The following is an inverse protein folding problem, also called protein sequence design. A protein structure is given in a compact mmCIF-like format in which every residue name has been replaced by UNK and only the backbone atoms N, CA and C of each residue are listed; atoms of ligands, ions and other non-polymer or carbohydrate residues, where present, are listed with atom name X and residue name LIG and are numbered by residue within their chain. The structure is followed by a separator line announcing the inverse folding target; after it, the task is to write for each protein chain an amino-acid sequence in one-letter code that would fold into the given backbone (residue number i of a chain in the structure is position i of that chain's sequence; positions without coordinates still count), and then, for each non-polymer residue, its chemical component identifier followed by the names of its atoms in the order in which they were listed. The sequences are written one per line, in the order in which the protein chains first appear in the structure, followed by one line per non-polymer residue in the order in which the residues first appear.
data_IF_217540886231
#
_entry.id   IF_217540886231
#
_cell.length_a   1.000
_cell.length_b   1.000
_cell.length_c   1.000
_cell.angle_alpha   90.00
_cell.angle_beta   90.00
_cell.angle_gamma   90.00
#
_symmetry.space_group_name_H-M   'P 1'
#
loop_
_entity.id
_entity.type
_entity.pdbx_description
1 polymer ?
#
# COMPACT_ATOMS: atom_id res chain seq x y z
N UNK A 1 14.45 -37.29 16.26
CA UNK A 1 12.91 -37.35 17.66
C UNK A 1 12.63 -36.06 18.79
N UNK A 2 12.09 -35.68 18.69
CA UNK A 2 11.44 -35.52 19.83
C UNK A 2 10.50 -34.21 19.96
N UNK A 3 9.57 -34.21 19.87
CA UNK A 3 7.74 -34.49 20.37
C UNK A 3 7.81 -33.08 19.86
N UNK A 4 6.75 -33.24 19.31
CA UNK A 4 5.09 -32.07 18.58
C UNK A 4 4.37 -32.81 19.28
N UNK A 5 3.33 -32.15 20.00
CA UNK A 5 2.49 -32.34 20.74
C UNK A 5 2.29 -31.73 22.15
N UNK A 6 1.35 -30.54 22.24
CA UNK A 6 0.64 -30.08 23.16
C UNK A 6 0.56 -28.24 22.83
N UNK A 7 -0.69 -27.98 22.22
CA UNK A 7 -0.99 -26.56 21.99
C UNK A 7 -2.34 -26.14 21.80
N UNK A 8 -3.25 -27.63 22.00
CA UNK A 8 -4.83 -27.05 21.57
C UNK A 8 -5.64 -27.82 22.69
N UNK A 9 -6.37 -27.11 23.83
CA UNK A 9 -7.32 -27.99 24.61
C UNK A 9 -7.17 -26.67 25.86
N UNK A 10 -8.08 -25.65 25.94
CA UNK A 10 -8.40 -24.98 27.17
C UNK A 10 -9.29 -23.92 26.73
N UNK A 11 -10.63 -23.74 26.46
CA UNK A 11 -11.45 -22.40 26.53
C UNK A 11 -12.67 -23.50 26.33
N UNK A 12 -13.27 -24.21 26.43
CA UNK A 12 -14.96 -24.55 26.16
C UNK A 12 -14.91 -25.08 28.16
N UNK A 13 -16.20 -23.73 28.56
CA UNK A 13 -17.27 -24.21 29.58
C UNK A 13 -16.93 -22.77 30.54
N UNK A 14 -17.98 -22.10 30.77
CA UNK A 14 -18.33 -21.65 32.03
C UNK A 14 -18.34 -19.74 31.78
N UNK A 15 -19.94 -19.43 31.78
CA UNK A 15 -20.68 -18.55 32.55
C UNK A 15 -22.10 -18.60 32.27
N UNK A 16 -23.09 -19.16 31.97
CA UNK A 16 -24.66 -18.71 31.95
C UNK A 16 -24.76 -18.45 33.63
N UNK A 17 -25.37 -17.06 33.22
CA UNK A 17 -26.26 -16.63 34.47
C UNK A 17 -26.51 -14.95 33.36
N UNK A 18 -27.79 -14.63 32.43
CA UNK A 18 -28.68 -14.49 33.18
C UNK A 18 -29.19 -12.62 33.75
N UNK A 19 -30.36 -12.17 32.75
CA UNK A 19 -31.42 -11.39 33.06
C UNK A 19 -32.16 -10.50 32.00
N UNK A 20 -33.47 -11.22 32.22
CA UNK A 20 -34.53 -9.90 31.70
C UNK A 20 -34.41 -9.05 29.63
N UNK A 21 -35.16 -9.55 29.09
CA UNK A 21 -36.44 -8.79 28.44
C UNK A 21 -36.61 -7.36 28.52
N UNK A 22 -36.16 -6.42 27.05
CA UNK A 22 -36.48 -5.16 26.71
C UNK A 22 -36.54 -5.21 25.44
N UNK A 23 -37.91 -5.11 24.86
CA UNK A 23 -38.03 -4.79 24.01
C UNK A 23 -38.45 -3.85 23.10
N UNK A 24 -37.55 -3.35 22.37
CA UNK A 24 -37.82 -2.11 21.05
C UNK A 24 -37.61 -2.42 19.95
N UNK A 25 -38.69 -3.28 19.37
CA UNK A 25 -38.77 -3.34 17.89
C UNK A 25 -38.72 -1.80 17.21
N UNK A 26 -37.63 -1.65 16.07
CA UNK A 26 -37.24 -0.81 15.15
C UNK A 26 -37.42 -1.49 13.99
N UNK A 27 -38.68 -1.22 14.04
CA UNK A 27 -39.49 -1.67 12.19
C UNK A 27 -38.13 -1.28 10.62
N UNK A 28 -36.96 -1.98 10.57
CA UNK A 28 -36.59 -1.91 9.69
C UNK A 28 -37.51 -2.58 8.34
N UNK A 29 -37.89 -1.74 7.49
CA UNK A 29 -38.33 -2.09 6.30
C UNK A 29 -37.24 -3.32 5.71
N UNK A 30 -37.67 -4.88 5.29
CA UNK A 30 -36.86 -5.15 4.32
C UNK A 30 -36.59 -4.60 2.69
N UNK A 31 -35.15 -4.65 2.76
CA UNK A 31 -34.72 -3.87 1.71
C UNK A 31 -35.15 -5.29 0.83
N UNK A 32 -36.11 -4.75 -0.31
CA UNK A 32 -36.41 -4.92 -1.55
C UNK A 32 -35.22 -6.13 -2.28
N UNK A 33 -35.04 -7.34 -2.38
CA UNK A 33 -33.90 -7.96 -3.22
C UNK A 33 -34.43 -7.64 -4.41
N UNK A 34 -33.20 -6.87 -5.15
CA UNK A 34 -33.91 -6.90 -6.70
C UNK A 34 -33.08 -7.92 -7.07
N UNK A 35 -34.08 -8.76 -7.55
CA UNK A 35 -34.12 -10.03 -8.43
C UNK A 35 -33.62 -9.56 -9.64
N UNK A 36 -31.91 -9.31 -9.68
CA UNK A 36 -31.57 -9.62 -11.18
C UNK A 36 -32.07 -10.81 -12.04
N UNK A 37 -33.54 -10.67 -12.67
CA UNK A 37 -33.25 -11.39 -14.03
C UNK A 37 -32.72 -11.44 -15.07
N UNK A 38 -31.97 -12.66 -14.96
CA UNK A 38 -30.58 -12.52 -15.90
C UNK A 38 -31.07 -13.34 -16.83
N UNK A 39 -32.32 -12.64 -17.82
CA UNK A 39 -33.00 -13.13 -18.91
C UNK A 39 -31.57 -13.27 -20.07
N UNK A 40 -30.61 -12.98 -19.96
CA UNK A 40 -29.80 -13.29 -21.14
C UNK A 40 -28.64 -14.76 -21.00
N UNK A 41 -28.40 -15.74 -22.52
CA UNK A 41 -27.92 -16.52 -22.03
C UNK A 41 -26.31 -15.92 -21.80
N UNK A 42 -26.30 -16.63 -20.90
CA UNK A 42 -25.47 -16.81 -20.00
C UNK A 42 -23.93 -17.49 -20.95
N UNK A 43 -22.82 -16.72 -21.26
CA UNK A 43 -21.91 -16.77 -22.03
C UNK A 43 -20.84 -17.90 -20.89
N UNK A 44 -20.73 -19.02 -21.53
CA UNK A 44 -20.07 -20.41 -21.35
C UNK A 44 -18.66 -19.87 -21.63
N UNK A 45 -17.96 -19.56 -20.47
CA UNK A 45 -16.48 -19.04 -20.45
C UNK A 45 -15.87 -20.31 -20.61
N UNK A 46 -16.18 -21.83 -20.50
CA UNK A 46 -15.37 -22.55 -20.61
C UNK A 46 -15.43 -23.23 -22.03
N UNK A 47 -15.71 -22.74 -23.46
CA UNK A 47 -15.80 -22.62 -24.42
C UNK A 47 -15.11 -21.47 -25.23
N UNK A 48 -14.36 -20.31 -24.40
CA UNK A 48 -14.09 -18.78 -24.42
C UNK A 48 -12.90 -19.30 -24.84
N UNK A 49 -12.06 -19.16 -26.08
CA UNK A 49 -10.78 -19.50 -26.14
C UNK A 49 -10.02 -18.66 -25.78
N UNK A 50 -10.06 -17.34 -25.36
CA UNK A 50 -9.09 -16.31 -24.66
C UNK A 50 -9.31 -16.52 -23.37
N UNK A 51 -10.33 -16.30 -22.56
CA UNK A 51 -10.68 -17.07 -20.85
C UNK A 51 -9.81 -18.58 -20.66
N UNK A 52 -9.74 -19.46 -21.86
CA UNK A 52 -9.17 -20.75 -21.92
C UNK A 52 -7.73 -20.64 -21.86
N UNK A 53 -7.40 -19.86 -22.66
CA UNK A 53 -5.70 -19.65 -22.52
C UNK A 53 -5.05 -18.81 -21.54
N UNK A 54 -5.92 -17.77 -20.75
CA UNK A 54 -5.30 -17.28 -19.61
C UNK A 54 -6.09 -18.00 -18.05
N UNK A 55 -6.60 -19.00 -18.18
CA UNK A 55 -7.03 -19.86 -17.27
C UNK A 55 -5.99 -20.53 -17.25
N UNK A 56 -5.61 -21.44 -18.23
CA UNK A 56 -4.73 -22.93 -18.54
C UNK A 56 -3.65 -22.87 -18.94
N UNK A 57 -3.72 -21.76 -19.89
CA UNK A 57 -2.56 -21.50 -21.07
C UNK A 57 -2.25 -22.97 -22.13
N UNK A 58 -1.79 -22.85 -22.88
CA UNK A 58 -1.24 -23.73 -24.36
C UNK A 58 -1.65 -25.49 -23.58
N UNK A 59 -1.23 -25.98 -22.22
CA UNK A 59 -1.58 -27.18 -21.32
C UNK A 59 -2.31 -27.42 -20.11
N UNK A 60 -2.34 -26.44 -19.06
CA UNK A 60 -2.71 -26.35 -17.95
C UNK A 60 -4.26 -26.97 -17.13
N UNK A 61 -5.20 -27.15 -18.45
CA UNK A 61 -6.36 -27.86 -18.45
C UNK A 61 -6.71 -28.78 -17.02
N UNK A 62 -7.77 -29.19 -16.79
CA UNK A 62 -8.26 -29.78 -15.58
C UNK A 62 -7.51 -31.05 -15.87
N UNK A 63 -6.65 -31.60 -17.14
CA UNK A 63 -6.08 -33.13 -16.64
C UNK A 63 -7.06 -34.10 -17.37
N UNK A 64 -8.45 -33.38 -17.17
CA UNK A 64 -9.72 -34.63 -16.94
C UNK A 64 -11.06 -34.16 -17.01
N UNK A 65 -11.74 -34.77 -17.93
CA UNK A 65 -12.94 -34.33 -17.98
C UNK A 65 -13.87 -34.10 -16.66
N UNK A 66 -14.05 -32.70 -16.79
CA UNK A 66 -15.06 -32.37 -15.05
C UNK A 66 -16.14 -32.84 -15.18
N UNK A 67 -16.82 -33.26 -14.30
CA UNK A 67 -18.33 -33.70 -13.96
C UNK A 67 -18.99 -32.99 -13.62
N UNK A 68 -20.69 -32.90 -13.47
CA UNK A 68 -21.45 -31.73 -12.55
C UNK A 68 -21.42 -32.64 -10.85
N UNK A 69 -21.49 -31.33 -10.32
CA UNK A 69 -21.43 -31.46 -9.00
C UNK A 69 -21.85 -30.57 -8.42
N UNK A 70 -21.79 -31.12 -6.96
CA UNK A 70 -21.91 -29.66 -5.81
C UNK A 70 -21.49 -28.45 -5.86
N UNK A 71 -19.89 -28.47 -6.40
CA UNK A 71 -19.02 -27.20 -6.65
C UNK A 71 -19.74 -26.25 -7.90
N UNK A 72 -20.47 -26.86 -8.49
CA UNK A 72 -21.11 -26.30 -9.66
C UNK A 72 -21.82 -24.71 -8.96
N UNK A 73 -22.60 -24.75 -8.02
CA UNK A 73 -23.08 -23.64 -7.28
C UNK A 73 -22.18 -22.72 -5.96
N UNK A 74 -21.28 -23.52 -6.30
CA UNK A 74 -20.24 -22.55 -4.99
C UNK A 74 -19.64 -21.30 -6.20
N UNK A 75 -19.93 -19.93 -6.07
CA UNK A 75 -19.04 -18.92 -6.41
C UNK A 75 -17.58 -18.76 -6.32
N UNK A 76 -17.06 -17.78 -6.86
CA UNK A 76 -15.62 -18.39 -7.09
C UNK A 76 -15.25 -17.41 -5.98
N UNK A 77 -15.78 -15.87 -5.34
CA UNK A 77 -15.34 -15.18 -4.56
C UNK A 77 -15.70 -15.91 -3.14
N UNK A 78 -16.43 -17.26 -3.06
CA UNK A 78 -16.87 -18.04 -1.84
C UNK A 78 -15.62 -19.41 -2.06
N UNK A 79 -15.39 -19.50 -2.93
CA UNK A 79 -14.18 -20.87 -3.04
C UNK A 79 -12.45 -20.68 -2.33
N UNK A 80 -12.68 -21.15 -1.20
CA UNK A 80 -11.21 -21.02 -0.22
C UNK A 80 -10.95 -22.62 0.13
N UNK A 81 -9.80 -23.10 -1.51
CA UNK A 81 -9.11 -24.32 -1.38
C UNK A 81 -8.66 -24.64 0.17
N UNK A 82 -8.62 -25.86 0.87
CA UNK A 82 -7.57 -25.93 1.61
C UNK A 82 -6.35 -27.15 0.85
N UNK A 83 -4.80 -26.26 0.88
CA UNK A 83 -3.72 -26.94 0.09
C UNK A 83 -3.56 -28.21 0.66
N UNK A 84 -3.60 -29.28 -0.30
CA UNK A 84 -2.50 -30.45 0.33
C UNK A 84 -1.26 -30.77 -0.28
N UNK A 85 -0.23 -29.31 -0.46
CA UNK A 85 0.98 -29.31 -0.53
C UNK A 85 1.23 -29.09 1.13
N UNK A 86 2.36 -29.81 0.95
CA UNK A 86 2.92 -29.46 2.58
C UNK A 86 4.17 -29.05 2.66
N UNK A 87 4.10 -27.72 3.15
CA UNK A 87 5.66 -27.08 2.63
C UNK A 87 6.01 -26.67 3.85
N UNK A 88 7.53 -26.15 4.22
CA UNK A 88 7.95 -25.15 4.88
C UNK A 88 6.77 -24.12 5.32
N UNK A 89 6.84 -24.66 7.16
CA UNK A 89 6.57 -22.98 7.84
C UNK A 89 7.44 -22.31 8.39
N UNK A 90 8.08 -21.05 8.31
CA UNK A 90 9.03 -20.31 8.96
C UNK A 90 8.07 -19.39 9.81
N UNK A 91 8.02 -19.41 11.44
CA UNK A 91 7.26 -18.01 12.36
C UNK A 91 8.25 -17.59 12.46
N UNK A 92 8.29 -16.05 12.07
CA UNK A 92 9.17 -15.04 12.12
C UNK A 92 8.58 -13.98 12.72
N UNK A 93 8.89 -14.27 14.12
CA UNK A 93 8.35 -13.19 15.04
C UNK A 93 8.59 -11.54 15.34
N UNK A 94 10.01 -11.49 15.16
CA UNK A 94 10.53 -10.20 14.88
C UNK A 94 11.81 -10.18 13.74
N UNK A 95 11.85 -8.96 13.15
CA UNK A 95 13.06 -8.52 11.72
C UNK A 95 14.51 -9.09 12.30
N UNK A 96 15.06 -9.69 11.41
CA UNK A 96 16.38 -10.15 11.61
C UNK A 96 17.62 -8.42 11.95
N UNK A 97 17.19 -7.60 11.49
CA UNK A 97 17.39 -6.32 11.89
C UNK A 97 16.92 -5.52 12.08
N UNK A 98 17.27 -4.56 12.62
CA UNK A 98 16.30 -3.00 13.06
C UNK A 98 15.86 -2.07 11.92
N UNK A 99 14.64 -2.03 11.92
CA UNK A 99 13.40 -1.20 10.88
C UNK A 99 12.82 0.01 11.06
N UNK A 100 13.19 0.75 10.01
CA UNK A 100 12.30 2.24 9.92
C UNK A 100 11.37 1.19 8.71
N UNK A 101 10.09 1.57 9.59
CA UNK A 101 9.18 1.49 8.40
C UNK A 101 8.60 3.00 8.01
N UNK A 102 8.95 2.86 6.83
CA UNK A 102 9.39 4.05 5.96
C UNK A 102 7.64 4.84 5.18
N UNK A 103 7.00 4.01 5.67
CA UNK A 103 5.72 4.05 4.90
C UNK A 103 4.20 3.50 5.95
N UNK A 104 3.62 4.25 6.74
CA UNK A 104 2.64 4.67 7.73
C UNK A 104 1.56 5.45 7.77
N UNK A 105 0.42 5.56 7.76
CA UNK A 105 -0.40 6.56 7.96
C UNK A 105 -0.54 7.11 9.70
N UNK A 106 -1.69 7.89 9.80
CA UNK A 106 -2.13 7.86 11.05
C UNK A 106 -3.29 6.89 11.54
N UNK A 107 -2.60 5.64 12.31
CA UNK A 107 -2.87 4.48 12.72
C UNK A 107 -4.15 4.35 14.31
N UNK A 108 -3.36 5.39 15.09
CA UNK A 108 -3.69 5.86 16.48
C UNK A 108 -3.92 7.00 16.77
N UNK A 109 -4.91 7.25 17.68
CA UNK A 109 -5.81 8.76 17.71
C UNK A 109 -5.55 9.15 19.28
N UNK A 110 -5.95 7.88 19.72
CA UNK A 110 -5.72 7.82 21.84
C UNK A 110 -4.15 7.57 22.01
N UNK A 111 -3.72 7.97 23.59
CA UNK A 111 -2.23 7.83 23.52
C UNK A 111 -2.27 6.15 24.25
N UNK A 112 -3.27 5.84 24.88
CA UNK A 112 -3.72 3.84 24.90
C UNK A 112 -2.96 3.54 23.17
N UNK A 113 -3.53 3.42 22.30
CA UNK A 113 -3.69 3.33 21.24
C UNK A 113 -2.09 3.54 20.50
N UNK A 114 -1.66 4.48 20.91
CA UNK A 114 -0.17 4.93 20.24
C UNK A 114 0.77 3.90 21.64
N UNK A 115 0.31 3.58 22.66
CA UNK A 115 1.57 3.11 23.36
C UNK A 115 1.13 1.49 22.80
N UNK A 116 -0.15 1.31 22.69
CA UNK A 116 -0.15 -0.31 22.27
C UNK A 116 0.47 -0.55 20.54
N UNK A 117 0.45 0.86 19.88
CA UNK A 117 1.32 0.43 18.59
C UNK A 117 2.84 0.29 18.98
N UNK A 118 3.00 1.31 19.80
CA UNK A 118 4.86 1.25 20.70
C UNK A 118 4.99 -0.19 20.62
N UNK A 119 4.47 -0.64 21.96
CA UNK A 119 4.49 -2.33 22.05
C UNK A 119 4.86 -3.06 20.82
N UNK A 120 3.80 -3.23 20.16
CA UNK A 120 4.04 -3.80 18.76
C UNK A 120 5.44 -3.63 18.06
N UNK A 121 5.60 -1.94 17.73
CA UNK A 121 6.46 -2.03 17.10
C UNK A 121 8.27 -2.94 18.04
N UNK A 122 8.05 -2.79 19.57
CA UNK A 122 9.14 -3.40 20.08
C UNK A 122 8.90 -5.02 19.66
N UNK A 123 8.13 -5.63 19.77
CA UNK A 123 8.09 -6.78 19.58
C UNK A 123 7.95 -7.56 18.08
N UNK A 124 7.95 -6.83 17.48
CA UNK A 124 8.17 -7.38 15.47
C UNK A 124 9.30 -6.68 14.89
N UNK A 125 10.04 -5.65 16.19
CA UNK A 125 11.49 -5.01 15.16
C UNK A 125 11.32 -3.60 14.68
N UNK A 126 10.31 -3.22 14.48
CA UNK A 126 9.92 -1.42 14.32
C UNK A 126 10.66 -0.77 15.34
N UNK A 127 12.10 0.27 14.81
CA UNK A 127 12.43 1.23 15.74
C UNK A 127 11.48 2.67 15.48
N UNK A 128 11.55 2.81 14.67
CA UNK A 128 10.55 4.25 13.99
C UNK A 128 9.73 3.89 13.49
N UNK A 129 8.67 4.57 12.85
CA UNK A 129 7.47 4.43 11.68
C UNK A 129 7.84 6.25 11.06
N UNK A 130 7.92 5.89 10.11
CA UNK A 130 7.31 7.50 9.49
C UNK A 130 6.31 7.78 8.64
N UNK A 131 5.75 8.53 9.50
CA UNK A 131 3.83 8.73 9.60
C UNK A 131 3.90 9.79 8.56
N UNK A 132 3.01 9.57 7.11
CA UNK A 132 2.41 10.14 6.42
C UNK A 132 1.75 10.70 6.45
N UNK A 133 1.76 11.83 7.12
CA UNK A 133 0.61 12.34 7.98
C UNK A 133 -0.77 12.98 6.82
N UNK A 134 -0.44 13.57 5.82
CA UNK A 134 -1.53 14.26 4.97
C UNK A 134 -1.38 15.74 5.21
N UNK A 135 -1.51 16.09 6.21
CA UNK A 135 -2.18 16.95 7.00
C UNK A 135 -1.01 17.97 7.27
N UNK A 136 -1.61 19.80 7.65
CA UNK A 136 -1.06 20.98 7.91
C UNK A 136 -1.42 21.72 9.01
N UNK A 137 -0.90 22.75 8.80
CA UNK A 137 -1.43 23.64 10.20
C UNK A 137 -2.10 23.00 11.45
N UNK A 138 -2.36 23.18 12.49
CA UNK A 138 -2.91 22.85 13.65
C UNK A 138 -3.12 21.38 13.40
N UNK A 139 -3.42 20.76 12.57
CA UNK A 139 -3.86 19.05 12.98
C UNK A 139 -2.13 18.35 12.74
N UNK A 140 -1.62 19.18 11.57
CA UNK A 140 -0.46 18.46 12.41
C UNK A 140 0.43 18.76 13.12
N UNK A 141 0.43 20.14 13.82
CA UNK A 141 0.96 20.26 15.50
C UNK A 141 0.48 19.24 16.30
N UNK A 142 -0.83 18.91 16.46
CA UNK A 142 -1.44 17.99 17.23
C UNK A 142 -0.42 16.71 16.97
N UNK A 143 -0.31 16.65 15.83
CA UNK A 143 0.37 15.00 15.43
C UNK A 143 1.99 14.83 16.25
N UNK A 144 2.28 16.47 16.06
CA UNK A 144 3.66 16.17 16.79
C UNK A 144 3.81 16.25 18.15
N UNK A 145 2.72 16.40 18.86
CA UNK A 145 2.67 16.82 20.59
C UNK A 145 2.14 15.13 20.82
N UNK A 146 1.55 14.19 19.77
CA UNK A 146 0.91 13.03 20.21
C UNK A 146 1.33 11.48 19.74
N UNK A 147 2.09 12.06 18.64
CA UNK A 147 3.91 10.92 18.30
C UNK A 147 4.80 10.84 18.77
N UNK A 148 6.03 11.76 18.06
CA UNK A 148 7.34 12.42 18.46
C UNK A 148 7.72 12.63 19.70
N UNK A 149 6.98 13.64 20.59
CA UNK A 149 6.65 14.26 21.37
C UNK A 149 6.29 13.68 23.01
N UNK A 150 5.97 12.39 22.59
CA UNK A 150 5.06 11.42 23.43
C UNK A 150 5.71 10.24 23.33
N UNK A 151 6.18 10.18 22.30
CA UNK A 151 7.14 8.87 22.37
C UNK A 151 8.49 9.37 21.40
N UNK A 152 9.50 9.91 21.92
CA UNK A 152 10.81 10.25 21.36
C UNK A 152 11.70 9.20 20.92
N UNK A 153 11.84 9.56 19.20
CA UNK A 153 12.25 8.48 18.23
C UNK A 153 11.72 7.39 17.49
N UNK A 154 10.12 7.20 18.69
CA UNK A 154 9.57 6.29 18.26
C UNK A 154 8.31 6.22 16.90
N UNK A 155 8.33 7.65 16.41
CA UNK A 155 7.81 8.16 15.31
C UNK A 155 8.66 9.57 15.07
N UNK A 156 8.11 9.71 13.21
CA UNK A 156 8.85 10.80 12.79
C UNK A 156 8.11 10.84 11.46
N UNK A 157 7.47 12.32 11.67
CA UNK A 157 6.42 12.81 10.50
C UNK A 157 6.81 13.54 9.42
N UNK A 158 6.01 13.36 8.35
CA UNK A 158 5.99 13.68 7.20
C UNK A 158 4.55 14.85 7.19
N UNK A 159 4.68 15.78 6.89
CA UNK A 159 3.91 17.19 6.64
C UNK A 159 2.73 16.95 5.62
N UNK A 160 2.16 17.00 5.38
CA UNK A 160 0.98 17.52 4.29
C UNK A 160 1.51 18.53 3.30
N UNK A 161 0.81 18.54 2.05
CA UNK A 161 1.18 20.13 1.33
C UNK A 161 -0.53 20.85 1.37
N UNK A 162 0.02 22.57 1.24
CA UNK A 162 -1.11 23.10 0.98
C UNK A 162 -1.98 23.06 -0.13
N UNK A 163 -3.63 22.33 -0.14
CA UNK A 163 -4.16 22.17 -1.28
C UNK A 163 -5.88 23.36 -1.41
N UNK A 164 -5.25 24.30 -0.43
CA UNK A 164 -6.45 25.43 -0.60
C UNK A 164 -6.50 26.53 -1.67
N UNK A 165 -7.07 26.72 -2.60
CA UNK A 165 -7.05 28.10 -3.60
C UNK A 165 -5.64 27.90 -4.57
N UNK A 166 -5.53 26.69 -5.50
CA UNK A 166 -4.65 26.14 -6.09
C UNK A 166 -4.23 27.06 -7.78
N UNK A 167 -5.80 27.68 -7.65
CA UNK A 167 -5.41 29.18 -8.83
C UNK A 167 -5.38 30.36 -8.40
N UNK A 168 -4.89 30.53 -7.27
CA UNK A 168 -4.49 31.70 -6.63
C UNK A 168 -3.11 32.42 -7.08
N UNK A 169 -2.95 33.51 -7.70
CA UNK A 169 -1.20 34.06 -7.98
C UNK A 169 -0.47 34.09 -7.01
N UNK A 170 -0.47 33.94 -5.27
CA UNK A 170 -0.24 33.80 -4.50
C UNK A 170 0.07 32.01 -3.67
N UNK A 171 -0.32 31.31 -5.11
CA UNK A 171 -0.56 29.65 -3.88
C UNK A 171 0.90 29.30 -4.21
N UNK A 172 1.83 29.59 -4.87
CA UNK A 172 3.37 28.74 -4.89
C UNK A 172 3.80 29.54 -3.90
N UNK A 173 4.18 30.57 -3.42
CA UNK A 173 4.55 31.15 -2.22
C UNK A 173 3.76 30.66 -0.72
N UNK A 174 2.58 30.54 -1.01
CA UNK A 174 1.85 29.53 0.45
C UNK A 174 2.29 28.41 0.55
N UNK A 175 2.39 27.72 -0.35
CA UNK A 175 2.43 26.20 -0.44
C UNK A 175 4.14 26.25 0.47
N UNK A 176 4.90 26.86 -0.04
CA UNK A 176 6.11 27.06 0.38
C UNK A 176 6.28 27.53 1.88
N UNK A 177 5.72 28.55 2.58
CA UNK A 177 5.76 29.09 3.22
C UNK A 177 5.02 28.32 4.84
N UNK A 178 3.93 27.01 3.78
CA UNK A 178 3.74 25.57 4.84
C UNK A 178 4.77 25.05 5.43
N UNK A 179 5.40 24.77 4.06
CA UNK A 179 6.60 23.62 4.35
C UNK A 179 7.74 23.91 5.13
N UNK A 180 7.82 25.72 4.96
CA UNK A 180 8.46 25.80 5.92
C UNK A 180 8.58 25.52 7.42
N UNK A 181 7.27 26.43 7.58
CA UNK A 181 6.65 25.82 9.17
C UNK A 181 7.14 24.71 9.42
N UNK A 182 6.36 23.39 8.41
CA UNK A 182 5.96 22.04 9.27
C UNK A 182 7.81 21.72 9.21
N UNK A 183 8.54 22.14 8.34
CA UNK A 183 9.98 21.91 8.84
C UNK A 183 10.46 22.34 9.91
N UNK A 184 10.18 23.57 10.61
CA UNK A 184 10.33 24.34 11.75
C UNK A 184 9.54 23.85 13.11
N UNK A 185 8.54 23.01 12.66
CA UNK A 185 7.74 22.12 13.86
C UNK A 185 8.23 20.42 14.08
N UNK A 186 9.45 20.26 12.96
CA UNK A 186 9.97 18.74 13.16
C UNK A 186 9.85 17.72 11.88
N UNK A 187 9.26 18.41 11.20
CA UNK A 187 8.79 17.60 9.62
C UNK A 187 9.89 17.20 9.02
N UNK A 188 10.22 15.73 8.83
CA UNK A 188 11.39 14.98 8.32
C UNK A 188 11.10 15.01 6.48
N UNK A 189 9.95 15.27 6.47
CA UNK A 189 9.25 14.79 4.60
C UNK A 189 8.31 15.44 4.51
N UNK A 190 8.03 15.25 3.29
CA UNK A 190 6.64 15.61 2.88
C UNK A 190 5.86 14.09 2.23
N UNK A 191 4.30 14.14 3.21
CA UNK A 191 3.51 12.70 2.30
C UNK A 191 2.51 12.45 2.79
N UNK A 192 1.54 11.88 2.29
CA UNK A 192 1.81 11.58 1.08
C UNK A 192 1.25 12.14 0.36
N UNK A 193 2.53 12.69 -0.89
CA UNK A 193 1.43 13.81 -2.28
C UNK A 193 0.57 12.91 -3.00
N UNK A 194 -0.63 12.81 -2.85
CA UNK A 194 -0.89 12.13 -4.13
C UNK A 194 -1.87 11.98 -5.34
N UNK A 195 -1.62 11.81 -6.63
CA UNK A 195 -2.25 11.86 -8.00
C UNK A 195 -2.58 10.49 -8.49
N UNK A 196 -4.02 10.08 -8.30
CA UNK A 196 -4.49 9.02 -8.87
C UNK A 196 -5.34 9.54 -10.33
N UNK A 197 -5.28 10.73 -10.58
CA UNK A 197 -5.75 11.16 -11.81
C UNK A 197 -6.68 12.31 -12.02
N UNK A 198 -7.19 12.93 -10.58
CA UNK A 198 -8.12 13.86 -10.43
C UNK A 198 -6.96 15.21 -9.95
N UNK A 199 -5.66 14.85 -9.80
CA UNK A 199 -4.81 15.45 -9.40
C UNK A 199 -4.79 15.29 -8.14
N UNK A 200 -3.30 16.33 -7.54
CA UNK A 200 -3.44 16.17 -5.95
C UNK A 200 -4.66 17.11 -5.51
N UNK A 201 -5.79 16.12 -4.51
CA UNK A 201 -6.78 16.84 -4.30
C UNK A 201 -6.58 17.34 -2.89
N UNK A 202 -7.75 18.04 -2.01
CA UNK A 202 -7.52 17.71 -0.65
C UNK A 202 -8.28 17.08 -0.30
N UNK A 203 -7.85 16.23 0.80
CA UNK A 203 -8.21 15.00 1.23
C UNK A 203 -9.09 15.49 2.26
N UNK A 204 -10.27 14.99 2.38
CA UNK A 204 -11.41 14.85 3.10
C UNK A 204 -11.50 13.26 3.26
N UNK A 205 -11.03 12.76 3.35
CA UNK A 205 -10.62 11.46 4.11
C UNK A 205 -10.78 9.78 3.57
N UNK A 206 -9.62 9.09 3.53
CA UNK A 206 -9.71 7.57 3.62
C UNK A 206 -8.69 7.23 2.14
N UNK A 207 -8.73 8.11 1.47
CA UNK A 207 -7.74 7.36 -0.02
C UNK A 207 -9.48 6.65 -0.85
N UNK A 208 -10.59 7.61 -0.85
CA UNK A 208 -11.47 7.25 -1.57
C UNK A 208 -11.19 8.90 -2.20
N UNK A 209 -10.96 9.09 -3.32
CA UNK A 209 -11.12 10.44 -3.99
C UNK A 209 -12.28 10.34 -4.75
N UNK A 210 -12.92 11.39 -3.83
CA UNK A 210 -14.76 12.01 -4.02
C UNK A 210 -14.15 12.95 -5.29
N UNK A 211 -15.06 12.20 -6.83
CA UNK A 211 -15.51 12.40 -8.10
C UNK A 211 -15.38 13.93 -7.73
N UNK A 212 -16.74 14.70 -7.23
CA UNK A 212 -17.36 15.85 -7.00
C UNK A 212 -16.59 16.91 -6.84
N UNK A 213 -15.30 16.67 -6.37
CA UNK A 213 -14.30 18.01 -5.45
C UNK A 213 -13.35 18.04 -6.56
N UNK A 214 -13.04 17.12 -7.86
CA UNK A 214 -11.86 17.57 -9.04
C UNK A 214 -12.50 18.79 -9.59
N UNK A 215 -11.48 19.30 -10.35
CA UNK A 215 -11.22 20.33 -10.91
C UNK A 215 -10.97 19.65 -12.62
N UNK A 216 -12.16 20.90 -12.92
CA UNK A 216 -11.58 20.50 -14.81
C UNK A 216 -10.50 19.72 -15.23
N UNK A 217 -9.91 18.83 -15.92
CA UNK A 217 -8.94 18.03 -16.63
C UNK A 217 -7.86 18.69 -16.22
N UNK A 218 -7.77 20.31 -17.36
CA UNK A 218 -6.71 21.13 -17.40
C UNK A 218 -6.60 21.94 -16.41
N UNK A 219 -7.18 22.32 -15.14
CA UNK A 219 -7.32 22.69 -14.31
C UNK A 219 -6.01 22.33 -12.96
N UNK A 220 -6.33 20.70 -13.24
CA UNK A 220 -5.80 19.96 -11.67
C UNK A 220 -4.62 19.96 -11.19
N UNK A 221 -4.39 20.04 -10.27
CA UNK A 221 -2.95 19.97 -10.24
C UNK A 221 -2.18 18.44 -10.21
N UNK A 222 -1.17 18.60 -10.93
CA UNK A 222 -0.24 17.58 -11.33
C UNK A 222 0.69 17.44 -11.01
N UNK A 223 1.39 16.17 -10.33
CA UNK A 223 2.94 16.42 -9.86
C UNK A 223 4.15 17.53 -10.96
N UNK A 224 3.75 16.91 -11.75
CA UNK A 224 4.61 17.56 -13.28
C UNK A 224 4.40 19.30 -13.41
N UNK A 225 3.43 20.02 -12.74
CA UNK A 225 2.70 21.48 -12.72
C UNK A 225 3.83 22.48 -12.44
N UNK A 226 4.31 23.18 -12.69
CA UNK A 226 4.74 24.50 -12.82
C UNK A 226 4.96 25.59 -11.30
N UNK A 227 3.39 25.57 -11.30
CA UNK A 227 2.80 26.10 -9.75
C UNK A 227 3.74 24.85 -8.61
N UNK A 228 4.32 23.54 -8.77
CA UNK A 228 4.91 22.96 -7.45
C UNK A 228 6.49 23.11 -7.88
N UNK A 229 7.32 24.41 -8.85
CA UNK A 229 8.32 23.86 -8.56
C UNK A 229 9.10 25.03 -7.52
N UNK A 230 8.53 25.71 -6.76
CA UNK A 230 9.29 26.32 -5.70
C UNK A 230 8.94 25.13 -4.47
N UNK A 231 7.94 24.15 -4.70
CA UNK A 231 7.51 24.36 -3.33
C UNK A 231 8.59 22.62 -3.32
N UNK A 232 9.26 22.02 -5.16
CA UNK A 232 9.94 21.13 -4.99
C UNK A 232 11.32 21.39 -4.49
N UNK A 233 11.27 22.29 -5.08
CA UNK A 233 12.92 23.17 -5.33
C UNK A 233 12.75 23.70 -3.67
N UNK A 234 12.04 23.53 -2.72
CA UNK A 234 12.43 24.15 -1.41
C UNK A 234 12.18 22.60 -0.58
N UNK A 235 11.89 21.68 -0.71
CA UNK A 235 11.78 20.44 -0.27
C UNK A 235 13.42 19.97 -0.56
N UNK A 236 14.17 20.03 -1.72
CA UNK A 236 15.48 19.87 -1.63
C UNK A 236 16.54 20.64 -1.17
N UNK A 237 15.91 21.77 -0.87
CA UNK A 237 16.93 22.38 0.19
C UNK A 237 16.68 22.59 1.77
N UNK A 238 15.69 22.22 2.10
CA UNK A 238 15.25 21.67 3.41
C UNK A 238 15.98 20.44 3.47
N UNK A 239 16.52 19.70 2.52
CA UNK A 239 16.61 18.02 2.71
C UNK A 239 15.11 17.28 3.17
N UNK A 240 14.62 17.60 2.80
CA UNK A 240 12.73 16.94 3.25
C UNK A 240 12.78 15.80 2.02
N UNK A 241 12.62 14.72 2.20
CA UNK A 241 12.39 13.84 1.10
C UNK A 241 10.77 13.72 0.53
N UNK A 242 10.00 13.67 -0.59
CA UNK A 242 9.05 13.74 -0.84
C UNK A 242 8.39 12.19 -0.64
N UNK A 243 7.20 11.71 -0.56
CA UNK A 243 6.63 10.86 -0.79
C UNK A 243 5.56 11.01 -1.81
N UNK A 244 5.50 10.21 -2.89
CA UNK A 244 4.83 10.80 -4.15
C UNK A 244 4.30 9.54 -4.54
N UNK A 245 2.64 9.51 -4.41
CA UNK A 245 1.99 8.40 -5.05
C UNK A 245 1.22 8.62 -5.96
N UNK A 246 1.79 7.89 -7.72
CA UNK A 246 1.56 8.35 -8.47
C UNK A 246 0.64 7.74 -9.13
N UNK A 247 -0.49 7.59 -10.02
CA UNK A 247 -1.52 6.07 -10.02
C UNK A 247 -1.94 5.41 -8.81
N UNK A 248 -2.35 3.87 -9.40
CA UNK A 248 -2.59 2.75 -9.14
C UNK A 248 -1.77 1.93 -9.40
N UNK A 249 -2.11 0.73 -8.87
CA UNK A 249 -2.02 -0.72 -9.89
C UNK A 249 -2.80 -1.01 -11.54
N UNK A 250 -2.00 -0.78 -12.57
CA UNK A 250 -2.62 -0.80 -13.81
C UNK A 250 -3.89 -1.15 -14.02
N UNK A 251 -4.02 -2.25 -13.58
CA UNK A 251 -5.55 -3.34 -13.40
C UNK A 251 -6.49 -1.95 -13.09
N UNK A 252 -6.61 -0.43 -12.43
CA UNK A 252 -7.47 0.29 -12.35
C UNK A 252 -7.50 0.87 -13.29
N UNK A 253 -6.91 0.79 -14.22
CA UNK A 253 -7.26 1.47 -16.17
C UNK A 253 -7.80 0.30 -16.78
N UNK A 254 -8.46 -0.75 -16.35
CA UNK A 254 -8.89 -1.58 -17.40
C UNK A 254 -10.31 -2.14 -16.86
N UNK A 255 -11.32 -2.75 -17.80
CA UNK A 255 -12.64 -2.65 -17.68
C UNK A 255 -12.95 -3.52 -15.86
N UNK A 256 -13.92 -3.60 -15.65
CA UNK A 256 -14.37 -5.04 -14.67
C UNK A 256 -15.36 -6.47 -15.19
N UNK A 257 -14.46 -7.09 -15.72
CA UNK A 257 -14.65 -7.82 -16.35
C UNK A 257 -14.11 -9.59 -15.89
N UNK A 258 -14.17 -10.32 -16.07
CA UNK A 258 -13.55 -11.75 -16.16
C UNK A 258 -11.70 -11.90 -15.62
N UNK A 259 -10.92 -10.63 -16.43
CA UNK A 259 -9.91 -10.37 -16.79
C UNK A 259 -9.04 -9.94 -15.87
N UNK A 260 -9.98 -8.87 -15.11
CA UNK A 260 -8.96 -7.41 -14.30
C UNK A 260 -8.88 -8.81 -12.75
N UNK A 261 -7.49 -8.91 -12.50
CA UNK A 261 -7.19 -9.66 -11.42
C UNK A 261 -7.37 -9.62 -10.30
N UNK A 262 -7.37 -7.97 -9.87
CA UNK A 262 -7.69 -7.71 -8.37
C UNK A 262 -9.66 -7.30 -8.30
N UNK A 263 -10.40 -8.19 -9.03
CA UNK A 263 -11.52 -8.17 -8.74
C UNK A 263 -11.70 -9.00 -7.89
N UNK A 264 -12.94 -9.80 -6.98
CA UNK A 264 -13.94 -8.42 -6.59
C UNK A 264 -13.77 -7.30 -6.00
N UNK A 265 -12.20 -7.59 -5.17
CA UNK A 265 -11.86 -6.86 -3.85
C UNK A 265 -11.56 -5.44 -4.12
N UNK A 266 -10.84 -5.15 -5.11
CA UNK A 266 -10.10 -3.77 -5.17
C UNK A 266 -11.31 -2.90 -6.41
N UNK A 267 -12.44 -3.74 -6.85
CA UNK A 267 -13.30 -2.90 -7.72
C UNK A 267 -14.02 -1.64 -7.65
N UNK A 268 -13.60 -1.15 -6.30
CA UNK A 268 -14.37 0.32 -6.05
C UNK A 268 -13.01 1.18 -6.72
N UNK A 269 -11.94 1.04 -6.72
CA UNK A 269 -10.44 1.70 -7.57
C UNK A 269 -10.59 2.03 -8.63
N UNK A 270 -11.35 0.74 -9.28
CA UNK A 270 -11.84 1.22 -10.73
C UNK A 270 -11.38 2.27 -11.81
N UNK A 271 -11.18 3.14 -12.43
CA UNK A 271 -10.97 4.39 -13.27
C UNK A 271 -11.07 4.01 -14.75
N UNK A 272 -11.46 2.78 -15.14
CA UNK A 272 -11.90 2.94 -16.63
C UNK A 272 -12.69 3.35 -16.97
N UNK A 273 -12.77 4.87 -18.30
CA UNK A 273 -13.70 4.88 -18.38
C UNK A 273 -14.05 6.36 -17.88
N UNK A 274 -13.29 6.53 -16.83
CA UNK A 274 -13.26 8.14 -15.91
C UNK A 274 -12.55 8.80 -17.10
N UNK A 275 -12.94 10.22 -16.57
CA UNK A 275 -12.13 11.41 -17.07
C UNK A 275 -11.21 11.37 -16.25
N UNK A 276 -9.96 10.67 -16.21
CA UNK A 276 -8.76 11.04 -15.54
C UNK A 276 -7.70 10.58 -16.74
N UNK A 277 -6.07 10.89 -16.67
CA UNK A 277 -5.35 10.68 -17.30
C UNK A 277 -4.82 8.61 -17.04
N UNK A 278 -4.72 8.29 -18.74
CA UNK A 278 -4.32 6.97 -18.26
C UNK A 278 -3.01 6.70 -17.33
N UNK A 279 -3.08 5.23 -17.20
CA UNK A 279 -2.02 4.81 -16.34
C UNK A 279 -0.55 5.22 -16.90
N UNK A 280 -0.57 4.98 -17.93
CA UNK A 280 1.13 5.24 -18.73
C UNK A 280 0.80 7.02 -18.55
N UNK A 281 0.12 7.95 -18.83
CA UNK A 281 0.24 9.05 -18.69
C UNK A 281 0.45 9.78 -17.54
N UNK A 282 0.01 8.81 -16.57
CA UNK A 282 0.51 9.40 -14.83
C UNK A 282 1.44 9.18 -14.00
N UNK A 283 2.65 7.98 -15.32
CA UNK A 283 3.36 7.45 -15.18
C UNK A 283 4.43 8.22 -15.60
N UNK A 284 4.43 8.87 -17.00
CA UNK A 284 5.22 9.86 -17.39
C UNK A 284 5.10 11.35 -16.86
N UNK A 285 3.47 11.71 -16.18
CA UNK A 285 3.67 13.09 -15.12
C UNK A 285 5.14 12.75 -14.13
N UNK A 286 4.86 11.67 -13.38
CA UNK A 286 6.14 11.59 -12.40
C UNK A 286 7.35 11.85 -13.21
N UNK A 287 7.62 11.27 -14.51
CA UNK A 287 8.95 11.46 -14.62
C UNK A 287 9.16 12.76 -15.29
N UNK A 288 8.31 13.49 -15.79
CA UNK A 288 8.70 14.70 -15.95
C UNK A 288 8.73 15.23 -14.27
N UNK A 289 8.67 15.23 -13.53
CA UNK A 289 8.62 15.73 -12.13
C UNK A 289 9.80 15.57 -12.17
N UNK A 290 10.35 13.82 -11.91
CA UNK A 290 11.77 13.60 -11.62
C UNK A 290 12.77 14.39 -12.17
N UNK A 291 12.53 14.32 -13.57
CA UNK A 291 13.48 15.25 -14.76
C UNK A 291 13.87 16.44 -14.32
N UNK A 292 12.26 17.35 -13.88
CA UNK A 292 12.51 18.57 -13.66
C UNK A 292 13.10 19.02 -12.22
N UNK A 293 13.14 18.32 -11.27
CA UNK A 293 13.85 18.06 -9.67
C UNK A 293 14.91 16.86 -9.81
N UNK A 294 15.85 17.45 -10.31
CA UNK A 294 16.66 16.53 -10.19
C UNK A 294 17.61 16.36 -8.51
N UNK A 295 17.38 17.48 -7.93
CA UNK A 295 17.75 18.17 -6.58
C UNK A 295 17.00 17.17 -5.49
N UNK A 296 15.75 17.12 -5.82
CA UNK A 296 14.57 16.68 -4.75
C UNK A 296 14.59 14.92 -4.75
N UNK A 297 14.85 14.49 -3.70
CA UNK A 297 14.47 13.18 -3.28
C UNK A 297 13.04 13.13 -3.30
N UNK A 298 12.60 12.11 -4.58
CA UNK A 298 11.18 11.46 -4.53
C UNK A 298 10.92 9.59 -3.72
N UNK A 299 10.44 9.38 -3.09
CA UNK A 299 10.01 8.34 -2.68
C UNK A 299 9.03 7.83 -3.36
N UNK A 300 8.83 7.00 -4.33
CA UNK A 300 7.75 6.85 -5.20
C UNK A 300 6.60 5.85 -4.41
N UNK A 301 5.73 6.12 -4.05
CA UNK A 301 5.01 4.62 -3.19
C UNK A 301 5.03 3.46 -4.00
N UNK A 302 4.52 2.39 -3.40
CA UNK A 302 4.54 1.52 -3.82
C UNK A 302 5.21 0.57 -4.97
N UNK A 303 6.52 0.53 -4.79
CA UNK A 303 7.14 0.33 -6.11
C UNK A 303 6.96 1.24 -7.22
N UNK A 304 6.50 2.82 -7.25
CA UNK A 304 6.26 3.36 -8.14
C UNK A 304 5.04 3.03 -8.48
N UNK A 305 4.05 2.56 -8.27
CA UNK A 305 2.89 1.47 -8.80
C UNK A 305 3.22 0.89 -10.28
N UNK A 306 4.57 0.70 -10.26
CA UNK A 306 5.02 -0.30 -11.50
C UNK A 306 5.42 -1.85 -11.06
N UNK A 307 5.52 -2.39 -9.57
CA UNK A 307 5.98 -3.26 -9.24
C UNK A 307 5.41 -4.80 -10.00
N UNK A 308 4.47 -4.75 -10.82
CA UNK A 308 3.86 -5.48 -11.76
C UNK A 308 5.08 -5.63 -12.92
N UNK A 309 5.46 -4.71 -13.59
CA UNK A 309 6.58 -4.25 -14.34
C UNK A 309 7.79 -3.99 -13.82
N UNK A 310 8.85 -4.96 -13.36
CA UNK A 310 10.30 -4.59 -12.82
C UNK A 310 11.40 -4.22 -13.54
N UNK A 311 11.27 -4.34 -14.97
CA UNK A 311 12.13 -4.04 -16.04
C UNK A 311 11.57 -2.58 -16.56
N UNK A 312 10.02 -2.10 -16.60
CA UNK A 312 10.02 -0.70 -17.15
C UNK A 312 10.63 0.27 -15.87
N UNK A 313 10.19 -0.21 -14.56
CA UNK A 313 11.04 0.62 -13.61
C UNK A 313 12.19 -0.01 -13.06
N UNK A 314 13.17 -0.54 -13.63
CA UNK A 314 14.45 -0.09 -13.95
C UNK A 314 15.17 0.60 -14.61
N UNK A 315 14.03 0.64 -15.73
CA UNK A 315 14.60 1.74 -16.74
C UNK A 315 14.54 3.42 -15.63
N UNK A 316 13.54 3.39 -15.14
CA UNK A 316 13.21 4.59 -14.51
C UNK A 316 14.28 4.95 -13.14
N UNK A 317 14.24 3.82 -12.59
CA UNK A 317 15.42 4.19 -11.75
C UNK A 317 17.13 4.38 -12.39
N UNK A 318 17.24 3.59 -13.10
CA UNK A 318 18.59 3.87 -13.81
C UNK A 318 18.87 5.26 -14.34
N UNK A 319 17.21 5.67 -14.75
CA UNK A 319 17.38 7.37 -15.77
C UNK A 319 17.19 8.35 -14.38
N UNK A 320 16.66 8.09 -13.13
CA UNK A 320 16.17 9.22 -12.57
C UNK A 320 17.09 9.14 -11.18
N UNK A 321 18.29 9.31 -10.51
CA UNK A 321 18.82 9.29 -9.56
C UNK A 321 18.32 9.82 -8.45
N UNK A 322 17.68 10.58 -8.63
CA UNK A 322 16.63 11.11 -7.38
C UNK A 322 15.55 10.32 -6.92
N UNK A 323 15.10 9.19 -7.78
CA UNK A 323 14.34 8.01 -7.75
C UNK A 323 14.63 6.97 -6.77
N UNK A 324 13.46 7.03 -5.54
CA UNK A 324 13.77 6.19 -4.44
C UNK A 324 12.35 5.46 -4.93
N UNK A 325 12.14 4.38 -3.66
CA UNK A 325 10.84 3.09 -3.94
C UNK A 325 10.63 3.22 -2.33
N UNK A 326 9.64 2.86 -2.41
CA UNK A 326 9.16 2.24 -0.70
C UNK A 326 8.16 0.50 -1.46
N UNK A 327 8.70 -0.61 -0.51
CA UNK A 327 7.73 -1.16 -0.87
C UNK A 327 5.98 -1.67 0.02
N UNK A 328 5.86 -0.24 0.01
CA UNK A 328 5.03 -0.99 1.16
C UNK A 328 3.67 -1.07 -0.13
N UNK A 329 2.83 -2.21 0.87
CA UNK A 329 1.56 -2.76 0.12
C UNK A 329 1.97 -2.91 -1.61
N UNK A 330 3.19 -4.06 -1.76
CA UNK A 330 3.87 -4.48 -2.94
C UNK A 330 4.08 -6.15 -2.46
N UNK A 331 3.97 -6.38 -1.15
CA UNK A 331 3.35 -7.86 -0.98
C UNK A 331 2.97 -8.88 -2.17
N UNK A 332 2.56 -8.29 -3.19
CA UNK A 332 1.27 -9.07 -3.69
C UNK A 332 2.50 -9.44 -5.19
N UNK A 333 3.02 -8.55 -5.49
CA UNK A 333 3.84 -8.58 -7.06
C UNK A 333 4.97 -9.18 -6.56
N UNK A 334 5.94 -8.50 -5.56
CA UNK A 334 7.10 -9.56 -4.89
C UNK A 334 6.91 -10.61 -4.69
N UNK A 335 5.86 -11.41 -3.42
CA UNK A 335 5.56 -12.37 -3.45
C UNK A 335 5.42 -13.60 -4.54
N UNK A 336 4.74 -12.35 -5.65
CA UNK A 336 4.62 -13.62 -6.80
C UNK A 336 5.86 -13.94 -7.60
N UNK A 337 6.50 -13.13 -7.38
CA UNK A 337 7.70 -12.81 -8.27
C UNK A 337 8.78 -13.15 -7.88
N UNK A 338 9.30 -13.76 -6.66
CA UNK A 338 9.76 -13.57 -5.84
C UNK A 338 11.64 -13.75 -6.34
N UNK A 339 12.02 -14.69 -7.41
CA UNK A 339 13.37 -14.52 -8.13
C UNK A 339 13.75 -13.26 -8.77
N UNK A 340 12.87 -12.81 -9.23
CA UNK A 340 12.95 -11.48 -9.97
C UNK A 340 13.13 -10.29 -8.83
N UNK A 341 12.04 -10.20 -7.89
CA UNK A 341 12.13 -8.84 -6.66
C UNK A 341 13.00 -9.00 -6.39
N UNK A 342 13.66 -10.00 -5.83
CA UNK A 342 14.99 -10.39 -4.84
C UNK A 342 16.12 -10.07 -5.76
N UNK A 343 16.63 -9.95 -6.95
CA UNK A 343 17.53 -9.30 -8.17
C UNK A 343 17.01 -8.07 -7.91
N UNK A 344 15.98 -7.50 -8.25
CA UNK A 344 15.31 -6.05 -8.63
C UNK A 344 15.72 -5.59 -7.02
N UNK A 345 15.50 -5.81 -5.73
CA UNK A 345 16.32 -5.13 -4.67
C UNK A 345 17.23 -5.19 -4.34
N UNK A 346 18.09 -6.42 -4.91
CA UNK A 346 19.53 -6.64 -4.33
C UNK A 346 20.54 -5.24 -5.42
N UNK A 347 20.13 -4.91 -7.03
CA UNK A 347 20.21 -3.97 -7.74
C UNK A 347 20.22 -2.85 -7.14
N UNK A 348 18.99 -2.27 -6.78
CA UNK A 348 18.93 -1.12 -6.16
C UNK A 348 18.68 -0.43 -4.52
N UNK A 349 19.02 -1.75 -3.42
CA UNK A 349 19.25 -1.31 -2.24
C UNK A 349 19.61 -0.70 -1.34
N UNK A 350 20.24 0.28 -1.93
CA UNK A 350 20.30 1.77 -1.50
C UNK A 350 19.56 2.81 -1.76
N UNK A 351 18.49 2.44 -2.75
CA UNK A 351 17.12 2.99 -3.07
C UNK A 351 15.99 2.92 -2.66
N UNK A 352 15.38 1.80 -1.95
CA UNK A 352 14.55 0.86 -1.36
C UNK A 352 14.17 0.96 -0.11
N UNK A 353 13.26 1.43 0.24
CA UNK A 353 12.97 1.57 1.98
C UNK A 353 12.16 0.51 2.06
N UNK A 354 12.24 -0.14 3.17
CA UNK A 354 10.96 -0.92 3.64
C UNK A 354 9.71 0.00 4.49
N UNK A 355 8.14 -0.34 3.74
CA UNK A 355 7.29 0.64 4.29
C UNK A 355 6.40 -0.67 3.94
N UNK A 356 5.15 -0.01 4.65
CA UNK A 356 3.79 -1.44 5.28
C UNK A 356 2.67 -0.55 4.28
N UNK A 357 2.57 0.71 3.96
CA UNK A 357 1.17 0.85 3.62
C UNK A 357 0.09 -0.03 4.67
N UNK A 358 0.00 -0.52 5.67
CA UNK A 358 -1.21 -1.20 6.03
C UNK A 358 -1.00 -1.10 7.94
N UNK A 359 -1.76 -1.61 8.61
CA UNK A 359 -2.27 -1.71 10.07
C UNK A 359 -1.26 -1.95 10.75
N UNK A 360 -1.61 -1.44 11.82
CA UNK A 360 -0.53 -1.80 13.38
C UNK A 360 -0.34 -2.87 13.99
N UNK A 361 -0.90 -4.19 13.27
CA UNK A 361 -1.26 -5.73 13.89
C UNK A 361 0.16 -6.19 13.89
N UNK A 362 0.41 -7.05 14.56
CA UNK A 362 1.87 -7.81 14.78
C UNK A 362 1.97 -9.20 13.85
N UNK A 363 1.02 -9.54 13.50
CA UNK A 363 0.84 -10.56 12.22
C UNK A 363 0.93 -10.43 10.81
N UNK A 364 0.87 -8.60 10.91
CA UNK A 364 1.15 -8.13 9.22
C UNK A 364 2.38 -7.87 9.37
N UNK A 365 3.00 -7.16 10.05
CA UNK A 365 4.82 -7.71 10.34
C UNK A 365 5.28 -8.88 10.00
N UNK A 366 4.82 -9.38 10.77
CA UNK A 366 5.22 -10.94 10.85
C UNK A 366 5.06 -11.62 9.27
N UNK A 367 4.21 -11.54 8.81
CA UNK A 367 3.98 -11.91 7.16
C UNK A 367 5.22 -11.15 6.51
N UNK A 368 5.58 -10.04 6.82
CA UNK A 368 6.49 -9.26 5.85
C UNK A 368 7.80 -10.01 6.45
N UNK A 369 8.42 -10.11 7.33
CA UNK A 369 9.35 -11.14 7.83
C UNK A 369 9.58 -12.66 7.43
N UNK A 370 8.26 -12.66 6.97
CA UNK A 370 8.22 -14.37 6.37
C UNK A 370 8.45 -14.22 5.20
N UNK A 371 7.35 -12.98 4.41
CA UNK A 371 7.92 -13.10 2.66
C UNK A 371 9.26 -12.85 2.50
N UNK A 372 10.10 -11.84 2.97
CA UNK A 372 11.80 -11.37 3.04
C UNK A 372 12.45 -11.72 3.08
N UNK A 373 12.88 -12.76 4.48
CA UNK A 373 13.84 -13.78 4.79
C UNK A 373 13.37 -14.46 4.77
N UNK A 374 13.09 -15.48 4.48
CA UNK A 374 12.77 -16.99 4.09
C UNK A 374 12.70 -17.26 2.75
N UNK A 375 12.75 -18.41 2.27
CA UNK A 375 12.77 -19.11 1.68
C UNK A 375 11.07 -20.02 1.51
N UNK A 376 10.22 -19.35 2.56
CA UNK A 376 9.15 -20.31 2.17
C UNK A 376 8.25 -20.70 1.17
N UNK A 377 7.20 -21.44 1.08
CA UNK A 377 6.62 -21.74 0.01
C UNK A 377 5.05 -21.88 -0.38
N UNK A 378 4.36 -21.32 -0.91
CA UNK A 378 3.10 -21.52 -0.78
C UNK A 378 2.59 -20.58 0.23
N UNK A 379 2.99 -19.50 0.89
CA UNK A 379 2.50 -18.57 1.59
C UNK A 379 0.83 -17.79 1.21
N UNK A 380 -0.09 -17.91 2.08
CA UNK A 380 -1.05 -17.18 1.82
C UNK A 380 -1.05 -15.84 1.74
N UNK A 381 -1.09 -15.32 0.74
CA UNK A 381 -1.01 -13.73 0.26
C UNK A 381 -2.15 -12.84 0.05
N UNK A 382 -2.63 -11.48 0.05
CA UNK A 382 -3.48 -11.35 -0.18
C UNK A 382 -4.09 -11.25 -1.67
N UNK A 383 -5.57 -11.31 -1.73
CA UNK A 383 -6.38 -11.83 -2.97
C UNK A 383 -6.35 -13.04 -3.30
N UNK A 384 -6.59 -14.39 -2.37
CA UNK A 384 -6.18 -15.09 -2.52
C UNK A 384 -4.71 -15.49 -3.27
N UNK A 385 -4.10 -14.94 -3.62
CA UNK A 385 -2.72 -14.71 -4.42
C UNK A 385 -1.63 -15.75 -3.29
N UNK A 386 -0.81 -16.80 -3.71
CA UNK A 386 0.53 -17.44 -3.15
C UNK A 386 1.18 -17.00 -3.52
N UNK A 387 2.16 -16.79 -2.14
CA UNK A 387 3.64 -15.56 -2.24
C UNK A 387 4.64 -16.63 -2.03
N UNK A 388 6.12 -16.82 -2.02
CA UNK A 388 6.87 -17.36 -1.99
C UNK A 388 7.82 -16.32 -1.82
N UNK A 389 8.42 -17.10 -0.94
CA UNK A 389 9.41 -16.17 0.21
C UNK A 389 11.04 -15.68 -0.48
N UNK A 390 11.19 -14.44 -1.04
CA UNK A 390 12.27 -13.85 -1.28
C UNK A 390 13.96 -14.30 -0.81
N UNK A 391 13.59 -15.10 0.37
CA UNK A 391 15.19 -14.98 0.93
C UNK A 391 16.54 -14.43 0.58
N UNK A 392 15.79 -12.86 1.22
CA UNK A 392 16.79 -11.80 1.37
C UNK A 392 18.53 -11.93 2.11
N UNK A 393 19.25 -11.10 0.71
CA UNK A 393 20.74 -11.35 1.19
C UNK A 393 20.56 -10.23 2.46
N UNK A 394 21.61 -10.21 4.01
CA UNK A 394 21.69 -9.39 4.84
C UNK A 394 22.02 -8.36 4.43
N UNK A 395 22.71 -8.17 3.08
CA UNK A 395 22.95 -6.61 2.81
C UNK A 395 21.81 -6.00 2.17
N UNK A 396 20.91 -6.55 1.88
CA UNK A 396 19.59 -6.22 1.36
C UNK A 396 18.56 -5.73 2.23
N UNK A 397 18.43 -6.32 3.71
CA UNK A 397 17.44 -6.69 4.63
C UNK A 397 18.35 -5.20 5.31
N UNK A 398 19.71 -5.46 5.36
CA UNK A 398 20.07 -3.85 6.32
C UNK A 398 19.62 -2.88 5.49
N UNK A 399 20.10 -2.68 4.26
CA UNK A 399 20.10 -1.37 3.66
C UNK A 399 18.32 -0.97 3.50
N UNK A 400 17.26 -1.89 2.86
CA UNK A 400 16.00 -1.42 2.59
C UNK A 400 15.28 -1.45 4.43
N UNK A 401 16.06 -1.67 5.23
CA UNK A 401 15.17 -1.92 6.80
C UNK A 401 15.53 -0.17 7.42
N UNK A 402 16.61 0.25 6.93
CA UNK A 402 17.31 0.97 7.74
C UNK A 402 17.95 2.22 7.12
N UNK A 403 19.07 1.73 6.75
CA UNK A 403 20.50 2.48 5.86
C UNK A 403 20.20 3.29 4.91
N UNK A 404 19.34 3.07 4.14
CA UNK A 404 18.54 4.14 3.29
C UNK A 404 18.04 5.02 3.58
N UNK A 405 16.74 4.88 4.57
CA UNK A 405 16.28 6.08 5.36
C UNK A 405 16.87 6.99 5.81
N UNK A 406 17.77 6.29 6.72
CA UNK A 406 18.63 6.75 7.82
C UNK A 406 19.30 7.67 7.15
N UNK A 407 19.73 7.81 5.80
CA UNK A 407 21.08 8.13 4.88
C UNK A 407 19.80 9.67 4.36
N UNK A 408 18.71 9.23 3.63
CA UNK A 408 18.06 10.06 3.22
C UNK A 408 17.38 11.08 3.93
N UNK A 409 17.36 10.78 5.21
CA UNK A 409 16.21 11.46 6.33
C UNK A 409 17.33 12.48 7.06
N UNK A 410 18.51 12.32 7.30
CA UNK A 410 19.53 12.53 7.74
C UNK A 410 19.59 12.18 9.31
N UNK A 411 18.84 11.12 9.98
CA UNK A 411 18.79 10.53 11.19
C UNK A 411 19.67 10.42 11.84
N UNK A 412 20.23 11.35 12.45
CA UNK A 412 21.45 11.31 13.32
C UNK A 412 21.38 10.12 14.36
N UNK A 413 22.57 9.10 14.27
CA UNK A 413 22.81 8.28 15.23
C UNK A 413 23.01 8.66 17.29
#
# INVERSE_FOLDING_TARGET
MTKRRDFIKKSVLGLTAGIATGGMSLNAKPSTSVSIANGGVQKDWHKDPEWREIKYGGWGGPGVSPGPGPMDDILVKDYAPRSSVVTQETFVPKAKYQVIDSHVHVLARTPEEVADWVKTMDEVGIETSLVLTGVTGDEFDALVDSLPKAFPGRFQLYCGMDKTNIDKPDYSERVVAELERCYTKGAIGVGEITDKGYGIVSPKFDGNYDKPASLPRNKRLHPDDDRLDNFWGKCAELGMPVSLHVADHPSCWTPLDVYQERTPDYQHFNKYGLDVPSYAELIEKRNRTLKKHPNTIFISCHLGNQGHDLEALSHDMDKYPNLYLDTSARDYEMGRTPRTSAKFLEKYKGRILFGTDQSREKSMYQMHWRLLETADEYIVGRLGWRYYGLDLSDSVLKSMYYNTASKILNLVR
#
